data_IF_539549762739
#
_entry.id   IF_539549762739
#
_cell.length_a   1.000
_cell.length_b   1.000
_cell.length_c   1.000
_cell.angle_alpha   90.00
_cell.angle_beta   90.00
_cell.angle_gamma   90.00
#
_symmetry.space_group_name_H-M   'P 1'
#
loop_
_entity.id
_entity.type
_entity.pdbx_description
1 polymer ?
#
# COMPACT_ATOMS: atom_id res chain seq x y z
N UNK A 1 8.47 -27.60 6.90
CA UNK A 1 9.14 -27.69 6.84
C UNK A 1 9.64 -28.87 8.17
N UNK A 2 10.69 -29.81 8.10
CA UNK A 2 11.63 -30.14 9.08
C UNK A 2 12.33 -29.40 10.37
N UNK A 3 12.68 -29.29 11.56
CA UNK A 3 13.38 -28.29 11.60
C UNK A 3 14.62 -28.18 11.24
N UNK A 4 15.25 -29.93 11.70
CA UNK A 4 16.72 -29.83 10.90
C UNK A 4 16.97 -29.58 9.68
N UNK A 5 16.20 -29.81 8.72
CA UNK A 5 16.09 -29.00 7.43
C UNK A 5 16.02 -28.16 7.46
N UNK A 6 15.54 -26.88 8.31
CA UNK A 6 15.35 -25.86 8.39
C UNK A 6 16.88 -24.88 8.77
N UNK A 7 17.23 -25.80 10.02
CA UNK A 7 18.73 -25.41 10.47
C UNK A 7 19.72 -25.28 8.88
N UNK A 8 19.90 -26.43 8.54
CA UNK A 8 20.78 -26.42 7.33
C UNK A 8 20.70 -25.21 6.07
N UNK A 9 19.23 -25.18 5.67
CA UNK A 9 18.82 -24.48 5.00
C UNK A 9 19.19 -22.86 4.82
N UNK A 10 19.19 -22.89 6.56
CA UNK A 10 19.46 -21.36 7.10
C UNK A 10 21.32 -21.29 6.49
N UNK A 11 21.96 -22.18 7.49
CA UNK A 11 23.01 -22.39 7.65
C UNK A 11 24.29 -22.29 6.20
N UNK A 12 23.45 -23.06 4.85
CA UNK A 12 23.91 -23.09 3.87
C UNK A 12 23.79 -21.75 3.02
N UNK A 13 22.31 -21.28 2.82
CA UNK A 13 22.41 -20.29 2.11
C UNK A 13 21.95 -18.93 3.05
N UNK A 14 21.45 -19.15 4.03
CA UNK A 14 21.37 -17.57 4.96
C UNK A 14 21.99 -17.68 6.18
N UNK A 15 23.24 -17.86 6.49
CA UNK A 15 23.82 -17.76 7.25
C UNK A 15 23.69 -16.90 8.30
N UNK A 16 23.37 -15.74 7.86
CA UNK A 16 22.76 -14.48 8.99
C UNK A 16 21.66 -14.61 10.09
N UNK A 17 20.67 -15.74 9.39
CA UNK A 17 19.05 -15.94 10.08
C UNK A 17 19.54 -17.40 10.77
N UNK A 18 21.09 -18.25 10.37
CA UNK A 18 20.99 -19.46 11.34
C UNK A 18 20.98 -19.67 12.93
N UNK A 19 21.11 -18.33 13.42
CA UNK A 19 21.13 -18.27 15.22
C UNK A 19 19.80 -17.90 15.30
N UNK A 20 19.41 -17.02 14.46
CA UNK A 20 18.24 -16.49 15.05
C UNK A 20 17.06 -17.06 15.64
N UNK A 21 16.20 -16.77 17.01
CA UNK A 21 15.14 -17.20 17.33
C UNK A 21 14.15 -17.13 17.19
N UNK A 22 12.86 -18.15 17.16
CA UNK A 22 11.84 -17.91 16.84
C UNK A 22 11.15 -16.72 17.01
N UNK A 23 11.47 -15.93 18.15
CA UNK A 23 10.82 -14.91 18.54
C UNK A 23 11.20 -13.58 17.30
N UNK A 24 12.77 -14.05 16.53
CA UNK A 24 13.04 -12.77 15.80
C UNK A 24 12.15 -13.00 14.45
N UNK A 25 11.74 -14.47 13.97
CA UNK A 25 11.04 -14.53 13.25
C UNK A 25 10.05 -14.14 13.21
N UNK A 26 9.09 -14.53 14.38
CA UNK A 26 7.54 -14.19 15.04
C UNK A 26 7.52 -12.17 14.87
N UNK A 27 8.44 -11.63 15.14
CA UNK A 27 8.53 -10.27 14.52
C UNK A 27 8.48 -10.02 13.23
N UNK A 28 9.41 -10.66 12.71
CA UNK A 28 9.57 -10.41 11.00
C UNK A 28 8.40 -10.44 10.52
N UNK A 29 7.66 -11.97 10.77
CA UNK A 29 6.29 -12.13 10.33
C UNK A 29 5.22 -11.28 11.15
N UNK A 30 5.21 -10.62 11.67
CA UNK A 30 3.91 -9.48 12.35
C UNK A 30 4.77 -8.51 11.81
N UNK A 31 5.99 -8.13 11.64
CA UNK A 31 5.76 -6.87 10.57
C UNK A 31 5.76 -6.51 9.28
N UNK A 32 5.83 -8.28 8.59
CA UNK A 32 5.38 -8.36 7.21
C UNK A 32 4.05 -8.60 7.16
N UNK A 33 3.31 -8.91 8.26
CA UNK A 33 1.71 -8.85 8.15
C UNK A 33 1.07 -7.24 8.09
N UNK A 34 1.57 -6.84 9.10
CA UNK A 34 1.15 -5.26 9.36
C UNK A 34 1.93 -4.29 8.08
N UNK A 35 2.97 -4.44 7.48
CA UNK A 35 3.18 -3.66 6.07
C UNK A 35 1.95 -4.35 4.90
N UNK A 36 1.78 -3.07 4.41
CA UNK A 36 0.93 -3.67 3.18
C UNK A 36 1.64 -3.87 1.78
N UNK A 37 2.37 -4.85 1.26
CA UNK A 37 2.97 -5.23 0.10
C UNK A 37 2.34 -4.68 -1.18
N UNK A 38 2.85 -3.87 -2.04
CA UNK A 38 2.11 -3.84 -3.10
C UNK A 38 2.31 -4.47 -3.71
N UNK A 39 1.78 -4.92 -5.10
CA UNK A 39 1.82 -5.86 -6.06
C UNK A 39 2.48 -6.07 -6.75
N UNK A 40 4.03 -5.68 -6.15
CA UNK A 40 5.11 -6.04 -6.75
C UNK A 40 6.34 -6.59 -5.56
N UNK A 41 5.33 -6.56 -4.65
CA UNK A 41 5.94 -7.18 -2.86
C UNK A 41 7.28 -6.41 -2.39
N UNK A 42 6.98 -5.28 -2.58
CA UNK A 42 7.63 -4.40 -1.94
C UNK A 42 7.04 -3.95 -0.09
N UNK A 43 7.98 -3.99 0.63
CA UNK A 43 7.00 -3.33 2.05
C UNK A 43 7.01 -1.71 1.85
N UNK A 44 6.20 -1.09 1.69
CA UNK A 44 5.58 0.45 1.95
C UNK A 44 5.11 0.37 3.49
N UNK A 45 5.80 0.99 4.11
CA UNK A 45 5.47 2.02 5.42
C UNK A 45 5.04 2.96 4.96
N UNK A 46 4.00 2.87 4.79
CA UNK A 46 2.83 4.28 4.75
C UNK A 46 2.24 5.11 5.64
N UNK A 47 2.39 5.87 5.66
CA UNK A 47 1.75 6.83 7.51
C UNK A 47 0.55 7.26 6.66
N UNK A 48 -0.31 7.21 7.52
CA UNK A 48 -1.94 7.42 7.57
C UNK A 48 -1.95 8.23 6.39
N UNK A 49 -1.75 9.68 7.11
CA UNK A 49 -1.43 11.03 5.34
C UNK A 49 -0.95 10.73 4.45
N UNK A 50 0.16 9.37 4.12
CA UNK A 50 0.79 9.43 2.74
C UNK A 50 -0.75 8.47 1.82
N UNK A 51 -1.33 7.61 2.85
CA UNK A 51 -2.29 6.69 2.40
C UNK A 51 -3.23 7.44 2.09
N UNK A 52 -4.53 8.52 2.47
CA UNK A 52 -5.33 9.10 2.64
C UNK A 52 -4.77 10.14 1.34
N UNK A 53 -3.95 10.96 1.14
CA UNK A 53 -3.17 11.55 -0.19
C UNK A 53 -3.30 10.14 -1.39
N UNK A 54 -2.71 8.98 -1.60
CA UNK A 54 -3.15 8.44 -2.50
C UNK A 54 -4.41 8.08 -3.00
N UNK A 55 -5.54 7.97 -1.92
CA UNK A 55 -7.21 7.76 -2.50
C UNK A 55 -7.84 8.82 -2.62
N UNK A 56 -7.27 10.40 -2.31
CA UNK A 56 -7.56 11.70 -2.98
C UNK A 56 -6.91 11.38 -4.45
N UNK A 57 -5.90 11.63 -4.74
CA UNK A 57 -5.38 11.62 -5.76
C UNK A 57 -6.13 10.20 -6.49
N UNK A 58 -6.18 9.40 -6.50
CA UNK A 58 -6.88 8.53 -7.07
C UNK A 58 -8.53 8.75 -7.61
N UNK A 59 -8.71 9.28 -6.80
CA UNK A 59 -10.20 9.29 -6.40
C UNK A 59 -10.42 10.53 -7.91
N UNK A 60 -9.60 11.85 -7.77
CA UNK A 60 -9.22 12.81 -8.88
C UNK A 60 -9.44 12.17 -10.05
N UNK A 61 -8.56 11.28 -10.61
CA UNK A 61 -8.03 10.88 -11.81
C UNK A 61 -8.94 10.32 -12.15
N UNK A 62 -9.80 9.48 -11.46
CA UNK A 62 -11.41 8.62 -11.79
C UNK A 62 -11.91 9.23 -12.37
N UNK A 63 -12.68 10.49 -11.41
CA UNK A 63 -13.12 11.50 -11.72
C UNK A 63 -13.25 12.28 -12.57
N UNK A 64 -11.99 12.66 -12.74
CA UNK A 64 -11.81 13.40 -14.59
C UNK A 64 -11.21 12.36 -15.24
N UNK A 65 -11.73 11.08 -15.40
CA UNK A 65 -11.73 9.81 -16.77
C UNK A 65 -10.01 9.96 -17.58
N UNK A 66 -8.77 10.20 -15.97
CA UNK A 66 -7.75 10.19 -16.56
C UNK A 66 -7.15 8.66 -16.58
N UNK A 67 -6.21 8.18 -17.22
CA UNK A 67 -5.19 6.91 -17.22
C UNK A 67 -4.81 6.84 -15.68
N UNK A 68 -4.94 5.55 -15.09
CA UNK A 68 -4.12 5.14 -14.15
C UNK A 68 -2.34 5.84 -14.01
N UNK A 69 -2.43 5.36 -15.02
CA UNK A 69 -0.36 6.07 -15.02
C UNK A 69 -0.16 7.41 -15.17
N UNK A 70 -1.29 8.48 -14.96
CA UNK A 70 -1.01 10.12 -14.93
C UNK A 70 -0.12 9.99 -13.33
N UNK A 71 -0.62 8.96 -12.20
CA UNK A 71 0.01 9.06 -10.94
C UNK A 71 1.15 9.22 -10.57
N UNK A 72 2.03 8.24 -11.62
CA UNK A 72 3.29 7.70 -11.94
C UNK A 72 4.17 8.87 -12.62
N UNK A 73 3.26 9.13 -14.01
CA UNK A 73 4.15 9.75 -15.31
C UNK A 73 3.68 11.35 -15.22
N UNK A 74 3.34 11.53 -14.51
CA UNK A 74 3.20 13.54 -14.03
C UNK A 74 2.67 14.04 -12.74
N UNK A 75 1.66 13.50 -11.77
CA UNK A 75 1.31 13.99 -10.90
C UNK A 75 2.65 13.74 -9.67
N UNK A 76 3.30 12.53 -9.76
CA UNK A 76 4.48 12.45 -8.99
C UNK A 76 5.42 13.64 -8.94
N UNK A 77 5.95 13.50 -10.11
CA UNK A 77 7.13 14.33 -10.32
C UNK A 77 6.79 16.15 -10.05
N UNK A 78 5.05 16.12 -10.67
CA UNK A 78 5.08 17.86 -10.00
C UNK A 78 5.29 17.75 -8.83
N UNK A 79 4.55 16.98 -7.86
CA UNK A 79 4.48 16.92 -6.78
C UNK A 79 6.07 17.32 -5.93
N UNK A 80 6.43 16.49 -6.02
CA UNK A 80 7.73 16.48 -6.25
C UNK A 80 8.62 17.79 -6.00
N UNK A 81 8.75 18.42 -7.37
CA UNK A 81 9.55 19.81 -7.51
C UNK A 81 8.78 20.59 -7.53
N UNK A 82 7.74 21.03 -7.32
CA UNK A 82 6.83 21.86 -6.66
C UNK A 82 7.31 21.97 -5.14
N UNK A 83 7.20 20.88 -4.26
CA UNK A 83 7.82 20.50 -2.59
C UNK A 83 9.54 20.90 -2.83
N UNK A 84 10.06 20.44 -3.08
CA UNK A 84 11.53 20.77 -3.36
C UNK A 84 11.68 22.33 -3.59
N UNK A 85 11.41 23.21 -4.47
CA UNK A 85 11.21 24.05 -5.01
C UNK A 85 11.12 24.82 -3.86
N UNK A 86 9.68 25.05 -3.34
CA UNK A 86 8.92 25.61 -2.08
C UNK A 86 9.01 25.10 -1.12
N UNK A 87 9.32 24.23 -0.65
CA UNK A 87 9.40 23.71 0.92
C UNK A 87 10.69 23.33 1.39
N UNK A 88 11.21 23.17 0.41
CA UNK A 88 12.87 22.63 0.55
C UNK A 88 13.20 21.22 0.15
N UNK A 89 14.50 20.32 0.07
CA UNK A 89 14.93 18.65 0.21
C UNK A 89 14.65 18.26 0.63
N UNK A 90 14.55 18.45 2.53
CA UNK A 90 14.02 18.14 3.62
C UNK A 90 12.85 17.42 3.78
N UNK A 91 11.97 17.93 2.63
CA UNK A 91 10.40 17.37 2.75
C UNK A 91 10.18 16.33 1.71
N UNK A 92 11.01 16.09 0.51
CA UNK A 92 10.79 16.01 -0.84
C UNK A 92 10.87 14.05 -0.14
N UNK A 93 11.61 13.99 0.45
CA UNK A 93 11.65 12.17 0.98
C UNK A 93 9.89 11.81 1.43
N UNK A 94 9.36 13.15 2.80
CA UNK A 94 8.04 12.17 2.90
C UNK A 94 6.82 12.28 1.68
N UNK A 95 7.08 13.28 0.82
CA UNK A 95 6.06 13.07 -0.66
C UNK A 95 6.62 11.82 -1.00
N UNK A 96 7.70 11.13 -1.34
CA UNK A 96 8.21 10.40 -2.36
C UNK A 96 7.03 9.24 -1.53
N UNK A 97 7.32 9.18 -0.20
CA UNK A 97 6.62 7.93 0.44
C UNK A 97 4.99 7.55 0.09
N UNK A 98 4.48 8.05 -1.02
CA UNK A 98 3.28 8.67 -1.32
C UNK A 98 3.36 7.61 -2.79
N UNK A 99 2.23 6.66 -2.51
CA UNK A 99 2.65 5.39 -3.94
C UNK A 99 1.45 5.57 -4.70
N UNK A 100 1.91 6.21 -5.86
CA UNK A 100 1.11 6.55 -6.84
C UNK A 100 1.04 5.94 -8.68
N UNK A 101 1.80 5.11 -8.07
CA UNK A 101 2.21 3.91 -9.03
C UNK A 101 0.53 3.57 -10.01
N UNK A 102 0.78 2.85 -11.07
CA UNK A 102 -0.52 2.13 -11.93
C UNK A 102 -1.20 1.55 -11.28
N UNK A 103 -0.44 0.45 -10.90
CA UNK A 103 -1.16 -0.69 -9.69
C UNK A 103 -1.71 -0.21 -8.72
N UNK A 104 -1.28 0.90 -8.11
CA UNK A 104 -1.88 1.49 -6.83
C UNK A 104 -3.12 2.34 -6.65
N UNK A 105 -3.05 3.47 -7.79
CA UNK A 105 -3.97 4.26 -8.18
C UNK A 105 -4.97 3.22 -8.75
N UNK A 106 -5.00 1.86 -9.72
CA UNK A 106 -5.94 0.86 -10.16
C UNK A 106 -6.44 0.63 -8.70
N UNK A 107 -5.62 0.36 -7.74
CA UNK A 107 -6.59 -1.00 -6.73
C UNK A 107 -7.34 0.35 -5.54
N UNK A 108 -6.68 1.51 -5.44
CA UNK A 108 -7.34 2.51 -4.57
C UNK A 108 -8.90 2.91 -5.53
N UNK A 109 -8.98 3.05 -6.19
CA UNK A 109 -10.09 2.91 -7.25
C UNK A 109 -11.15 1.55 -7.28
N UNK A 110 -10.60 0.69 -7.23
CA UNK A 110 -11.42 -0.94 -6.84
C UNK A 110 -12.05 -0.74 -5.16
N UNK A 111 -11.14 -0.34 -5.00
CA UNK A 111 -11.12 -0.21 -3.08
C UNK A 111 -12.33 0.91 -3.03
N UNK A 112 -12.30 1.72 -3.49
CA UNK A 112 -13.52 2.63 -3.46
C UNK A 112 -14.82 2.16 -3.34
N UNK A 113 -14.60 2.01 -4.82
CA UNK A 113 -15.49 1.04 -5.71
C UNK A 113 -16.40 0.06 -4.66
N UNK A 114 -15.48 -0.54 -4.12
CA UNK A 114 -16.08 -1.92 -3.19
C UNK A 114 -16.85 -1.42 -1.61
N UNK A 115 -16.18 -0.46 -2.18
CA UNK A 115 -16.65 0.13 -0.55
C UNK A 115 -17.99 0.64 -0.81
N UNK A 116 -18.02 1.66 -1.62
CA UNK A 116 -19.39 2.21 -2.04
C UNK A 116 -20.40 1.30 -1.96
N UNK A 117 -20.11 0.03 -3.16
CA UNK A 117 -21.23 -1.12 -3.15
C UNK A 117 -21.48 -1.77 -2.00
N UNK A 118 -20.65 -1.89 -1.19
CA UNK A 118 -20.74 -2.48 0.65
C UNK A 118 -21.63 -1.95 1.31
N UNK A 119 -21.47 -0.80 1.31
CA UNK A 119 -22.48 0.35 1.76
C UNK A 119 -23.62 0.14 1.26
N UNK A 120 -23.70 0.26 0.09
CA UNK A 120 -25.09 0.44 -0.51
C UNK A 120 -25.97 -0.97 -0.02
N UNK A 121 -25.02 -1.75 -0.57
CA UNK A 121 -25.61 -3.54 -0.06
C UNK A 121 -26.00 -3.32 2.03
N UNK A 122 -25.70 -2.66 2.17
CA UNK A 122 -25.53 -2.90 3.68
C UNK A 122 -27.00 -1.93 4.10
N UNK A 123 -27.21 -0.56 3.46
CA UNK A 123 -28.36 -0.07 3.38
C UNK A 123 -29.39 -0.63 3.31
N UNK A 124 -29.42 -0.65 2.02
CA UNK A 124 -30.57 -1.73 1.79
C UNK A 124 -31.41 -3.21 2.25
N UNK A 125 -29.69 -4.19 2.19
CA UNK A 125 -30.25 -4.83 3.68
C UNK A 125 -30.87 -4.24 4.85
N UNK A 126 -31.06 -3.35 5.26
CA UNK A 126 -31.16 -2.96 6.77
C UNK A 126 -32.49 -1.87 6.43
N UNK A 127 -32.91 -1.85 5.13
CA UNK A 127 -34.41 -0.94 4.92
C UNK A 127 -35.41 -2.11 5.48
N UNK A 128 -36.51 -1.21 6.30
CA UNK A 128 -37.64 -2.02 6.73
C UNK A 128 -38.38 -2.23 5.07
N UNK A 129 -37.95 -1.67 4.19
CA UNK A 129 -38.82 -1.78 2.98
C UNK A 129 -38.40 -2.95 1.81
N UNK A 130 -36.97 -3.17 2.56
CA UNK A 130 -36.52 -4.69 1.52
C UNK A 130 -37.25 -6.20 2.01
N UNK A 131 -37.50 -6.38 1.00
CA UNK A 131 -38.40 -8.06 0.90
C UNK A 131 -37.42 -8.58 -0.33
N UNK A 132 -36.92 -9.58 0.22
CA UNK A 132 -36.29 -10.66 -0.73
C UNK A 132 -37.46 -11.89 -1.54
#
# INVERSE_FOLDING_TARGET
>A
MKPSKLKEYFERSHSQFAEKDIAFFKRKEDALKNARMDSFGYFFQSTEAGLEASYCIAQRIAKNKKPHTIGENLIKPCILDAVRLVLGEQHVEKINKISLSNNTIKNRIEDMSKNILDTMLNEIKSSPFFAL
#
